data_IF_409608403208
#
_entry.id   IF_409608403208
#
_cell.length_a   1.000
_cell.length_b   1.000
_cell.length_c   1.000
_cell.angle_alpha   90.00
_cell.angle_beta   90.00
_cell.angle_gamma   90.00
#
_symmetry.space_group_name_H-M   'P 1'
#
loop_
_entity.id
_entity.type
_entity.pdbx_description
1 polymer ?
#
# COMPACT_ATOMS: atom_id res chain seq x y z
N UNK A 1 -16.46 -10.52 6.49
CA UNK A 1 -16.14 -10.01 6.83
C UNK A 1 -14.93 -8.89 6.79
N UNK A 2 -15.11 -7.60 6.65
CA UNK A 2 -14.46 -6.28 6.00
C UNK A 2 -13.42 -5.94 6.65
N UNK A 3 -12.48 -6.09 5.65
CA UNK A 3 -10.62 -6.42 6.22
C UNK A 3 -10.45 -4.59 6.62
N UNK A 4 -11.17 -3.54 5.84
CA UNK A 4 -10.78 -1.92 6.23
C UNK A 4 -12.00 -1.77 6.32
N UNK A 5 -12.00 -0.72 7.19
CA UNK A 5 -13.43 0.01 7.79
C UNK A 5 -13.07 1.65 8.01
N UNK A 6 -13.85 2.31 7.75
CA UNK A 6 -13.95 3.77 7.84
C UNK A 6 -15.50 4.10 8.34
N UNK A 7 -15.24 4.56 9.27
CA UNK A 7 -16.69 5.02 9.95
C UNK A 7 -16.89 6.76 10.18
N UNK A 8 -17.32 7.33 9.58
CA UNK A 8 -17.81 9.03 9.55
C UNK A 8 -16.41 9.37 9.59
N UNK A 9 -15.08 9.23 8.85
CA UNK A 9 -13.88 9.48 9.01
C UNK A 9 -13.50 10.93 8.63
N UNK A 10 -13.17 11.86 9.40
CA UNK A 10 -12.65 13.14 9.15
C UNK A 10 -11.46 13.17 8.78
N UNK A 11 -10.63 13.36 8.03
CA UNK A 11 -9.29 13.59 7.85
C UNK A 11 -8.90 15.07 7.75
N UNK A 12 -7.63 15.70 7.86
CA UNK A 12 -7.34 17.25 7.96
C UNK A 12 -6.37 17.68 9.42
N UNK A 13 -5.95 18.87 9.53
CA UNK A 13 -5.08 19.16 10.16
C UNK A 13 -5.93 20.31 11.14
N UNK A 14 -6.21 21.68 10.44
CA UNK A 14 -6.74 22.41 11.33
C UNK A 14 -8.14 22.44 10.93
N UNK A 15 -9.23 21.92 10.12
CA UNK A 15 -10.20 21.29 9.85
C UNK A 15 -10.57 20.54 8.49
N UNK A 16 -11.55 20.00 7.91
CA UNK A 16 -11.28 18.45 7.02
C UNK A 16 -10.74 19.12 5.67
N UNK A 17 -10.61 18.32 5.20
CA UNK A 17 -10.05 18.43 3.84
C UNK A 17 -11.24 17.95 2.19
N UNK A 18 -12.27 16.96 3.31
CA UNK A 18 -13.29 16.33 2.52
C UNK A 18 -14.39 16.28 3.72
N UNK A 19 -15.86 15.78 2.67
CA UNK A 19 -16.45 15.34 3.65
C UNK A 19 -16.10 13.82 4.14
N UNK A 20 -16.61 14.15 5.64
CA UNK A 20 -16.44 12.63 6.25
C UNK A 20 -16.95 11.23 5.70
N UNK A 21 -15.63 10.02 5.41
CA UNK A 21 -15.76 9.27 4.60
C UNK A 21 -16.59 7.83 5.36
N UNK A 22 -17.46 7.14 4.90
CA UNK A 22 -17.41 5.84 5.15
C UNK A 22 -17.05 4.88 4.35
N UNK A 23 -16.36 3.87 4.51
CA UNK A 23 -15.57 2.82 3.54
C UNK A 23 -15.96 1.79 4.20
N UNK A 24 -15.86 0.31 3.38
CA UNK A 24 -15.68 -0.35 3.74
C UNK A 24 -15.12 -1.40 2.73
N UNK A 25 -14.01 -2.52 2.66
CA UNK A 25 -13.19 -3.12 2.05
C UNK A 25 -13.30 -4.71 2.20
N UNK A 26 -13.54 -5.21 1.25
CA UNK A 26 -13.86 -7.04 1.51
C UNK A 26 -12.51 -7.63 1.03
N UNK A 27 -12.40 -9.06 1.44
CA UNK A 27 -11.26 -9.61 0.90
C UNK A 27 -11.40 -9.88 -0.82
N UNK A 28 -9.56 -9.48 -1.47
CA UNK A 28 -9.81 -9.24 -2.93
C UNK A 28 -10.45 -8.28 -3.70
N UNK A 29 -11.25 -7.34 -2.66
CA UNK A 29 -11.91 -6.10 -3.26
C UNK A 29 -11.05 -5.06 -3.67
N UNK A 30 -10.93 -4.29 -4.93
CA UNK A 30 -10.23 -3.29 -5.14
C UNK A 30 -10.89 -1.48 -5.24
N UNK A 31 -10.87 -0.65 -4.44
CA UNK A 31 -11.55 0.94 -4.04
C UNK A 31 -10.50 1.69 -4.67
N UNK A 32 -10.46 2.83 -5.53
CA UNK A 32 -10.08 3.45 -6.41
C UNK A 32 -10.49 4.59 -5.77
N UNK A 33 -9.60 5.70 -4.60
CA UNK A 33 -9.76 6.71 -4.14
C UNK A 33 -9.65 7.91 -5.30
N UNK A 34 -10.31 8.63 -5.83
CA UNK A 34 -9.91 9.44 -6.83
C UNK A 34 -10.35 11.21 -6.53
N UNK A 35 -9.26 12.15 -6.81
CA UNK A 35 -9.65 13.56 -6.71
C UNK A 35 -8.63 14.52 -6.97
N UNK A 36 -8.43 15.50 -7.44
CA UNK A 36 -7.92 16.60 -7.61
C UNK A 36 -6.18 16.78 -6.01
N UNK A 37 -5.18 16.95 -6.98
CA UNK A 37 -3.83 17.18 -6.34
C UNK A 37 -4.25 18.08 -4.91
N UNK A 38 -3.96 17.65 -3.75
CA UNK A 38 -4.10 18.56 -3.04
C UNK A 38 -5.74 18.52 -1.86
N UNK A 39 -6.38 17.96 -2.54
CA UNK A 39 -7.77 17.61 -2.01
C UNK A 39 -7.44 16.63 -0.63
N UNK A 40 -6.64 16.06 -0.40
CA UNK A 40 -6.07 15.37 0.91
C UNK A 40 -6.04 13.75 0.72
N UNK A 41 -5.94 13.09 -0.22
CA UNK A 41 -5.81 11.81 -0.72
C UNK A 41 -4.64 11.19 0.01
N UNK A 42 -3.65 11.46 0.25
CA UNK A 42 -2.35 11.01 0.80
C UNK A 42 -2.42 11.41 2.26
N UNK A 43 -3.53 12.45 2.99
CA UNK A 43 -3.87 12.50 4.25
C UNK A 43 -4.70 11.61 4.46
N UNK A 44 -5.54 11.03 3.88
CA UNK A 44 -6.04 10.09 4.16
C UNK A 44 -5.72 8.34 4.18
N UNK A 45 -4.87 8.32 3.21
CA UNK A 45 -3.57 7.20 3.47
C UNK A 45 -3.09 7.22 4.54
N UNK A 46 -2.14 8.04 5.02
CA UNK A 46 -1.38 8.58 6.39
C UNK A 46 -2.53 8.23 7.62
N UNK A 47 -3.49 9.12 6.87
CA UNK A 47 -4.56 8.80 9.02
C UNK A 47 -4.97 7.21 8.75
N UNK A 48 -4.89 6.35 7.30
CA UNK A 48 -5.49 4.78 7.77
C UNK A 48 -4.41 3.94 8.29
N UNK A 49 -2.71 4.88 7.56
CA UNK A 49 -1.88 4.05 7.94
C UNK A 49 -1.49 4.49 9.75
N UNK A 50 -2.49 5.28 10.40
CA UNK A 50 -2.16 5.55 11.91
C UNK A 50 -0.94 6.69 12.43
N UNK A 51 -0.44 7.39 10.87
CA UNK A 51 0.37 8.03 10.89
C UNK A 51 -0.25 9.46 11.37
N UNK A 52 -1.01 9.88 11.06
CA UNK A 52 -2.44 11.36 11.66
C UNK A 52 -3.35 10.77 12.11
N UNK A 53 -3.36 11.34 13.29
CA UNK A 53 -5.08 11.16 14.02
C UNK A 53 -5.89 12.13 12.83
N UNK A 54 -7.10 11.27 13.09
CA UNK A 54 -8.50 11.66 12.30
C UNK A 54 -8.71 12.99 13.47
N UNK A 55 -9.74 13.76 12.81
CA UNK A 55 -10.71 15.13 13.66
C UNK A 55 -11.66 14.63 13.81
N UNK A 56 -12.32 12.80 13.29
CA UNK A 56 -13.32 12.46 14.13
C UNK A 56 -13.57 11.21 13.36
N UNK A 57 -14.25 10.45 13.78
CA UNK A 57 -14.55 8.96 13.27
C UNK A 57 -13.04 8.00 13.17
N UNK A 58 -13.57 6.56 12.64
CA UNK A 58 -12.59 5.77 12.98
C UNK A 58 -11.81 4.81 12.00
N UNK A 59 -10.87 4.20 12.33
CA UNK A 59 -10.29 3.49 11.43
C UNK A 59 -10.13 1.73 11.80
N UNK A 60 -10.72 1.24 11.55
CA UNK A 60 -10.86 -0.07 11.80
C UNK A 60 -9.94 -1.67 10.28
N UNK A 61 -8.93 -1.82 10.83
CA UNK A 61 -8.42 -2.93 10.50
C UNK A 61 -8.38 -4.12 11.08
N UNK A 62 -9.23 -5.62 10.29
CA UNK A 62 -9.28 -6.90 10.56
C UNK A 62 -9.50 -6.43 12.28
N UNK A 63 -10.85 -5.65 12.39
CA UNK A 63 -11.32 -5.55 13.76
C UNK A 63 -10.46 -4.81 15.09
N UNK A 64 -9.47 -4.05 14.30
CA UNK A 64 -8.40 -3.49 15.12
C UNK A 64 -9.26 -1.97 14.58
N UNK A 65 -9.13 -1.37 16.13
CA UNK A 65 -9.01 0.38 16.32
C UNK A 65 -7.60 0.77 15.83
N UNK A 66 -7.64 1.18 14.82
CA UNK A 66 -6.40 1.81 14.16
C UNK A 66 -5.24 2.84 15.66
N UNK A 67 -6.59 3.98 15.51
CA UNK A 67 -6.05 5.21 16.58
C UNK A 67 -5.65 5.02 18.25
N UNK A 68 -6.77 3.60 18.44
CA UNK A 68 -6.60 2.65 19.52
C UNK A 68 -5.21 2.32 20.15
N UNK A 69 -4.91 2.05 19.26
CA UNK A 69 -2.96 1.43 19.59
C UNK A 69 -2.37 2.24 20.08
N UNK A 70 -1.15 1.65 20.95
CA UNK A 70 0.03 2.41 21.38
C UNK A 70 0.86 2.47 20.30
N UNK A 71 1.65 2.90 20.15
CA UNK A 71 3.26 2.97 19.06
C UNK A 71 3.44 1.73 19.16
N UNK A 72 3.89 0.85 19.47
CA UNK A 72 4.50 -0.53 19.41
C UNK A 72 3.59 -1.40 18.51
N UNK A 73 2.44 -1.29 18.84
CA UNK A 73 1.15 -2.28 18.61
C UNK A 73 0.60 -1.82 17.23
N UNK A 74 1.09 -0.14 17.06
CA UNK A 74 0.66 0.13 15.47
C UNK A 74 1.81 0.22 14.46
N UNK A 75 2.93 0.23 15.26
CA UNK A 75 4.16 -0.33 13.94
C UNK A 75 4.24 -1.80 13.61
N UNK A 76 3.76 -2.94 14.74
CA UNK A 76 3.61 -4.24 14.45
C UNK A 76 2.26 -4.12 13.51
N UNK A 77 1.15 -3.38 13.38
CA UNK A 77 0.05 -3.60 12.33
C UNK A 77 0.57 -2.85 11.28
N UNK A 78 1.27 -1.93 11.14
CA UNK A 78 1.60 -1.75 9.71
C UNK A 78 2.87 -2.83 9.00
N UNK A 79 3.39 -3.06 10.25
CA UNK A 79 4.48 -4.16 9.40
C UNK A 79 4.19 -5.49 8.94
N UNK A 80 2.84 -5.90 9.79
CA UNK A 80 2.22 -7.83 9.50
C UNK A 80 0.43 -7.30 8.93
N UNK A 81 0.55 -6.38 8.69
CA UNK A 81 -1.06 -6.38 7.96
C UNK A 81 -1.09 -5.41 7.00
N UNK A 82 -0.13 -4.36 7.38
CA UNK A 82 -0.56 -3.30 5.94
C UNK A 82 0.96 -3.46 4.83
N UNK A 83 0.35 -3.60 3.32
CA UNK A 83 1.60 -2.95 2.78
C UNK A 83 1.42 -2.20 1.92
N UNK A 84 2.29 -1.39 1.60
CA UNK A 84 2.01 0.15 1.31
C UNK A 84 3.27 0.22 -0.02
N UNK A 85 2.27 0.86 -1.27
CA UNK A 85 2.98 1.15 -2.47
C UNK A 85 2.95 2.66 -2.52
N UNK A 86 4.11 3.39 -2.72
CA UNK A 86 4.27 4.53 -3.07
C UNK A 86 4.42 5.11 -4.58
N UNK A 87 4.12 6.21 -5.00
CA UNK A 87 4.42 6.34 -6.62
C UNK A 87 5.94 6.49 -6.49
N UNK A 88 6.91 6.67 -6.32
CA UNK A 88 8.35 6.37 -6.61
C UNK A 88 8.62 4.88 -5.97
N UNK A 89 8.00 4.16 -5.85
CA UNK A 89 8.61 2.96 -4.86
C UNK A 89 8.95 2.93 -3.65
N UNK A 90 9.95 4.61 -3.51
CA UNK A 90 10.33 4.59 -2.21
C UNK A 90 11.38 3.64 -1.77
N UNK A 91 12.66 3.24 -2.62
CA UNK A 91 13.13 2.14 -2.07
C UNK A 91 14.39 2.97 -1.20
N UNK A 92 14.98 1.96 -0.53
CA UNK A 92 16.20 2.67 0.12
C UNK A 92 17.22 2.78 -0.13
N UNK A 93 18.03 3.75 -0.61
CA UNK A 93 19.32 3.84 -1.44
C UNK A 93 20.49 2.77 -0.68
N UNK A 94 21.06 2.34 -1.48
CA UNK A 94 22.27 1.74 -0.72
C UNK A 94 22.37 0.26 -0.84
N UNK A 95 20.86 -0.28 -0.88
CA UNK A 95 20.45 -1.42 -0.62
C UNK A 95 19.67 -2.16 -1.88
N UNK A 96 19.90 -4.03 -1.74
CA UNK A 96 19.55 -4.16 -3.12
C UNK A 96 18.07 -4.34 -2.98
N UNK A 97 17.90 -4.77 -3.92
CA UNK A 97 15.69 -4.88 -4.24
C UNK A 97 15.99 -6.07 -3.48
N UNK A 98 16.55 -7.65 -3.21
CA UNK A 98 16.13 -8.43 -2.32
C UNK A 98 16.44 -7.75 -0.29
N UNK A 99 17.23 -6.46 -0.31
CA UNK A 99 17.28 -6.50 0.99
C UNK A 99 16.04 -5.57 1.11
N UNK A 100 15.87 -4.73 0.36
CA UNK A 100 14.05 -3.77 0.14
C UNK A 100 13.38 -4.72 0.74
N UNK A 101 13.34 -5.55 0.17
CA UNK A 101 11.56 -6.57 0.44
C UNK A 101 12.14 -7.29 1.39
N UNK A 102 13.09 -7.92 2.01
CA UNK A 102 12.80 -8.48 3.68
C UNK A 102 12.81 -7.38 4.43
N UNK A 103 13.05 -5.94 4.49
CA UNK A 103 13.39 -4.88 5.69
C UNK A 103 12.07 -5.36 6.41
N UNK A 104 10.70 -4.99 6.08
CA UNK A 104 9.64 -5.12 6.61
C UNK A 104 9.12 -5.81 7.67
N UNK A 105 9.97 -7.60 7.19
CA UNK A 105 9.68 -8.81 7.99
C UNK A 105 10.83 -8.55 8.99
N UNK A 106 12.06 -8.74 8.80
CA UNK A 106 13.29 -7.92 9.85
C UNK A 106 13.49 -6.70 10.54
N UNK A 107 12.41 -5.93 10.11
CA UNK A 107 11.75 -4.81 11.78
C UNK A 107 11.37 -5.42 12.53
N UNK A 108 10.26 -6.78 12.07
CA UNK A 108 10.04 -7.28 13.43
C UNK A 108 10.25 -8.53 13.83
N UNK A 109 10.66 -9.44 12.76
CA UNK A 109 11.37 -10.91 13.01
C UNK A 109 12.72 -10.74 12.56
N UNK A 110 14.01 -10.22 13.50
CA UNK A 110 15.31 -10.40 12.93
C UNK A 110 15.53 -11.55 12.76
N UNK A 111 15.15 -12.67 13.04
CA UNK A 111 16.04 -13.98 12.85
C UNK A 111 15.05 -14.84 12.38
N UNK A 112 14.45 -14.69 11.28
CA UNK A 112 13.50 -15.30 10.15
C UNK A 112 14.50 -15.65 9.29
N UNK A 113 14.35 -16.98 8.92
CA UNK A 113 15.74 -17.64 8.42
C UNK A 113 15.12 -18.10 6.80
N UNK A 114 13.89 -17.80 6.88
CA UNK A 114 13.00 -18.36 5.22
C UNK A 114 12.87 -16.45 4.64
N UNK A 115 12.87 -15.34 5.30
CA UNK A 115 12.45 -14.05 4.36
C UNK A 115 13.43 -13.84 3.66
N UNK A 116 14.88 -14.25 3.66
CA UNK A 116 15.38 -14.16 2.36
C UNK A 116 14.99 -15.16 1.15
N UNK A 117 14.63 -15.97 1.25
CA UNK A 117 14.07 -17.34 0.31
C UNK A 117 12.02 -16.75 -0.34
N UNK A 118 12.06 -16.83 0.56
CA UNK A 118 10.39 -15.89 0.37
C UNK A 118 10.91 -14.63 -0.56
N UNK A 119 11.71 -13.46 0.00
CA UNK A 119 12.13 -12.38 -0.72
C UNK A 119 12.43 -12.01 -2.44
N UNK A 120 13.29 -13.51 -2.50
CA UNK A 120 13.77 -13.74 -3.43
C UNK A 120 13.05 -14.51 -4.29
N UNK A 121 12.23 -15.50 -4.05
CA UNK A 121 10.67 -15.99 -4.84
C UNK A 121 10.01 -14.81 -5.24
N UNK A 122 9.36 -14.31 -4.56
CA UNK A 122 8.44 -12.87 -5.12
C UNK A 122 9.48 -12.09 -6.12
N UNK A 123 10.68 -11.08 -5.82
CA UNK A 123 11.39 -10.70 -6.49
C UNK A 123 11.29 -11.51 -7.89
N UNK A 124 11.48 -13.15 -7.91
CA UNK A 124 11.65 -14.09 -9.39
C UNK A 124 10.05 -13.46 -10.26
N UNK A 125 9.05 -13.80 -9.07
CA UNK A 125 7.78 -13.53 -9.48
C UNK A 125 7.55 -12.46 -10.38
N UNK A 126 8.08 -11.34 -9.43
CA UNK A 126 7.27 -9.97 -10.50
C UNK A 126 8.55 -9.69 -11.22
N UNK A 127 10.32 -10.35 -11.72
CA UNK A 127 10.93 -10.46 -12.96
C UNK A 127 11.80 -9.04 -12.17
N UNK A 128 12.33 -9.39 -11.26
CA UNK A 128 13.30 -8.21 -10.46
C UNK A 128 14.43 -9.06 -10.35
N UNK A 129 15.92 -9.04 -10.69
CA UNK A 129 17.35 -9.10 -10.24
C UNK A 129 17.27 -8.52 -9.04
N UNK A 130 17.29 -9.74 -8.18
CA UNK A 130 17.29 -9.78 -6.57
C UNK A 130 18.75 -9.22 -5.88
N UNK A 131 19.53 -8.66 -6.69
CA UNK A 131 20.92 -8.57 -6.56
C UNK A 131 21.36 -7.21 -6.85
N UNK A 132 20.32 -6.42 -7.80
CA UNK A 132 20.33 -5.20 -8.32
C UNK A 132 20.12 -4.12 -7.01
N UNK A 133 21.13 -3.40 -7.22
CA UNK A 133 20.96 -2.24 -6.14
C UNK A 133 20.02 -1.22 -6.75
N UNK A 134 19.25 -0.54 -5.32
CA UNK A 134 18.09 -0.06 -5.71
C UNK A 134 18.31 2.01 -6.80
N UNK A 135 19.36 2.10 -6.91
CA UNK A 135 19.79 3.36 -7.91
C UNK A 135 19.69 2.87 -9.13
N UNK A 136 19.83 1.62 -9.28
CA UNK A 136 20.01 0.73 -10.92
C UNK A 136 19.27 0.37 -11.37
N UNK A 137 17.89 0.06 -10.42
CA UNK A 137 16.57 0.00 -10.62
C UNK A 137 15.82 0.50 -11.93
N UNK A 138 15.15 -0.04 -13.44
CA UNK A 138 14.84 0.90 -13.69
C UNK A 138 13.53 1.25 -13.09
N UNK A 139 12.60 2.13 -13.53
CA UNK A 139 11.45 2.57 -12.87
C UNK A 139 10.34 1.64 -12.76
N UNK A 140 10.07 0.77 -14.11
CA UNK A 140 9.34 -0.33 -13.74
C UNK A 140 9.71 -1.59 -12.37
N UNK A 141 11.22 -2.21 -12.91
CA UNK A 141 11.71 -2.49 -11.83
C UNK A 141 11.69 -1.98 -10.42
N UNK A 142 11.94 -0.94 -10.17
CA UNK A 142 11.85 -0.05 -8.85
C UNK A 142 9.98 -0.52 -8.31
N UNK A 143 8.78 -0.01 -8.80
CA UNK A 143 7.77 -0.76 -8.74
C UNK A 143 7.03 -1.80 -8.51
N UNK A 144 7.81 -3.00 -9.02
CA UNK A 144 7.93 -3.95 -8.96
C UNK A 144 9.06 -4.76 -7.57
N UNK A 145 9.87 -4.20 -7.10
CA UNK A 145 10.51 -4.18 -6.16
C UNK A 145 9.68 -3.86 -5.06
N UNK A 146 8.81 -2.86 -4.79
CA UNK A 146 7.95 -1.85 -4.07
C UNK A 146 6.79 -2.86 -3.57
N UNK A 147 5.78 -3.25 -4.91
CA UNK A 147 5.39 -4.64 -4.39
C UNK A 147 5.97 -5.54 -4.22
N UNK A 148 6.63 -6.29 -4.40
CA UNK A 148 7.35 -7.11 -3.69
C UNK A 148 7.29 -6.75 -1.97
N UNK A 149 8.20 -6.02 -1.86
CA UNK A 149 8.15 -5.25 -0.42
C UNK A 149 7.62 -4.73 0.60
N UNK A 150 5.99 -4.64 -0.45
CA UNK A 150 4.54 -4.84 -0.19
C UNK A 150 4.28 -6.07 0.20
N UNK A 151 4.15 -7.10 -0.31
CA UNK A 151 3.71 -8.31 -0.49
C UNK A 151 4.52 -9.16 0.88
N UNK A 152 5.57 -9.16 0.98
CA UNK A 152 6.25 -9.79 1.85
C UNK A 152 5.87 -10.53 3.47
N UNK A 153 4.86 -9.73 4.18
CA UNK A 153 4.17 -10.16 5.06
C UNK A 153 2.67 -10.25 4.94
N UNK A 154 2.41 -10.93 3.67
CA UNK A 154 1.09 -11.59 3.52
C UNK A 154 0.32 -10.63 4.25
N UNK A 155 -0.25 -9.49 3.57
CA UNK A 155 -0.57 -8.21 4.16
C UNK A 155 -2.46 -8.40 3.97
N UNK A 156 -3.11 -7.99 4.88
CA UNK A 156 -4.29 -8.33 4.57
C UNK A 156 -5.54 -7.23 3.83
N UNK A 157 -4.42 -5.65 3.87
CA UNK A 157 -4.42 -4.86 3.11
C UNK A 157 -3.28 -4.12 2.73
N UNK A 158 -3.61 -3.97 1.19
CA UNK A 158 -2.45 -2.79 0.33
C UNK A 158 -2.94 -1.47 -0.33
N UNK A 159 -2.15 -0.59 0.58
CA UNK A 159 -2.55 1.25 0.11
C UNK A 159 -1.35 1.21 -0.44
N UNK A 160 -1.77 1.72 -2.01
CA UNK A 160 -1.54 2.12 -2.62
C UNK A 160 -1.32 3.77 -2.99
N UNK A 161 -0.63 4.80 -3.32
CA UNK A 161 -0.59 6.25 -3.80
C UNK A 161 -0.37 6.39 -4.91
N UNK A 162 -0.89 7.02 -5.93
CA UNK A 162 -0.42 6.79 -6.76
C UNK A 162 0.70 6.02 -7.70
N UNK A 163 0.58 4.60 -7.21
CA UNK A 163 1.66 3.56 -7.93
C UNK A 163 1.94 3.62 -9.20
N UNK A 164 1.47 4.31 -10.37
CA UNK A 164 1.97 4.01 -11.70
C UNK A 164 2.25 5.75 -12.08
N UNK A 165 2.14 6.46 -10.93
CA UNK A 165 2.09 7.68 -11.79
C UNK A 165 3.99 8.26 -11.83
N UNK A 166 4.88 7.77 -11.83
CA UNK A 166 5.89 7.91 -12.66
C UNK A 166 6.74 6.83 -13.74
N UNK A 167 5.22 6.48 -14.18
CA UNK A 167 5.72 4.96 -14.91
C UNK A 167 5.11 5.49 -16.30
N UNK A 168 5.81 5.25 -17.88
CA UNK A 168 5.04 5.44 -19.48
C UNK A 168 3.63 4.59 -19.32
N UNK A 169 2.76 5.13 -20.14
CA UNK A 169 1.62 4.53 -20.47
C UNK A 169 1.84 2.69 -20.14
N UNK A 170 2.79 1.85 -20.93
CA UNK A 170 2.56 0.83 -21.13
C UNK A 170 3.30 -0.19 -19.96
N UNK A 171 4.46 0.67 -19.47
CA UNK A 171 4.57 0.04 -17.75
C UNK A 171 3.69 0.09 -16.60
N UNK A 172 2.98 1.43 -16.86
CA UNK A 172 1.81 1.49 -16.10
C UNK A 172 0.98 0.23 -15.98
N UNK A 173 0.40 0.06 -17.30
CA UNK A 173 -0.55 -0.86 -17.51
C UNK A 173 -0.55 -2.26 -17.12
N UNK A 174 0.88 -2.55 -16.80
CA UNK A 174 1.45 -3.75 -16.57
C UNK A 174 1.77 -4.06 -15.86
N UNK A 175 2.08 -2.91 -14.68
CA UNK A 175 2.52 -2.75 -13.35
C UNK A 175 1.13 -2.52 -12.43
N UNK A 176 -0.11 -2.17 -13.03
CA UNK A 176 -1.34 -2.21 -12.64
C UNK A 176 -2.08 -3.77 -12.66
N UNK A 177 -1.52 -4.42 -14.05
CA UNK A 177 -2.10 -5.56 -14.07
C UNK A 177 -1.45 -6.44 -12.98
N UNK A 178 -0.06 -6.29 -12.59
CA UNK A 178 0.50 -6.97 -12.02
C UNK A 178 0.30 -7.04 -10.36
N UNK A 179 -0.29 -5.81 -9.61
CA UNK A 179 -1.06 -5.59 -8.66
C UNK A 179 -2.06 -5.85 -8.32
N UNK A 180 -3.30 -5.78 -9.16
CA UNK A 180 -4.18 -6.43 -9.20
C UNK A 180 -4.41 -7.85 -9.01
N UNK A 181 -3.49 -8.87 -9.77
CA UNK A 181 -3.54 -10.28 -9.79
C UNK A 181 -2.95 -10.40 -8.87
N UNK A 182 -1.75 -9.76 -7.72
CA UNK A 182 -1.62 -10.37 -6.57
C UNK A 182 -2.78 -10.21 -5.24
N UNK A 183 -3.09 -9.12 -5.49
CA UNK A 183 -4.50 -8.92 -4.44
C UNK A 183 -5.74 -9.72 -4.80
N UNK A 184 -5.42 -10.45 -5.72
CA UNK A 184 -6.86 -11.44 -6.22
C UNK A 184 -6.44 -12.90 -5.89
N UNK A 185 -5.15 -13.29 -6.16
CA UNK A 185 -4.45 -14.47 -5.94
C UNK A 185 -4.79 -14.32 -4.40
N UNK A 186 -4.18 -13.05 -3.38
CA UNK A 186 -3.56 -13.55 -2.27
C UNK A 186 -4.98 -13.10 -1.43
N UNK A 187 -6.26 -12.84 -2.24
CA UNK A 187 -7.54 -12.13 -1.43
C UNK A 187 -7.28 -10.91 -0.22
N UNK A 188 -6.00 -9.99 -0.47
CA UNK A 188 -6.41 -9.15 0.62
C UNK A 188 -6.83 -8.19 -0.67
N UNK A 189 -6.81 -7.13 0.22
CA UNK A 189 -8.42 -5.85 -0.03
C UNK A 189 -6.88 -4.87 -0.44
N UNK A 190 -7.19 -4.08 -1.85
CA UNK A 190 -6.53 -2.71 -2.39
C UNK A 190 -7.48 -1.58 -2.37
N UNK A 191 -6.91 -0.76 -1.51
CA UNK A 191 -7.04 0.88 -1.75
C UNK A 191 -6.22 1.82 -2.40
N UNK A 192 -6.38 2.41 -3.42
CA UNK A 192 -5.48 2.87 -4.41
C UNK A 192 -6.08 4.15 -4.58
N UNK A 193 -4.81 5.18 -4.18
CA UNK A 193 -5.18 6.35 -4.54
C UNK A 193 -4.46 7.27 -5.61
N UNK A 194 -5.26 7.50 -7.18
CA UNK A 194 -5.07 8.00 -7.80
C UNK A 194 -5.72 9.56 -8.53
N UNK A 195 -5.02 10.32 -9.58
CA UNK A 195 -6.00 11.43 -10.40
C UNK A 195 -6.13 10.90 -11.50
N UNK A 196 -5.44 9.57 -11.74
CA UNK A 196 -6.07 8.86 -13.44
C UNK A 196 -6.91 8.28 -13.37
N UNK A 197 -8.16 8.67 -14.19
CA UNK A 197 -9.00 8.13 -14.78
C UNK A 197 -9.29 6.82 -15.04
N UNK A 198 -8.14 6.30 -15.81
CA UNK A 198 -8.24 5.14 -16.44
C UNK A 198 -7.89 4.10 -15.39
N UNK A 199 -6.65 4.46 -14.41
CA UNK A 199 -5.97 3.68 -13.42
C UNK A 199 -7.48 3.04 -12.35
N UNK A 200 -7.78 4.28 -12.22
CA UNK A 200 -9.36 4.28 -11.39
C UNK A 200 -10.75 3.48 -11.90
N UNK A 201 -10.83 3.76 -13.15
CA UNK A 201 -11.97 2.17 -13.61
C UNK A 201 -11.25 1.04 -13.57
N UNK A 202 -10.10 0.60 -13.26
CA UNK A 202 -9.60 -0.82 -13.03
C UNK A 202 -9.81 -1.22 -11.85
N UNK A 203 -10.20 -0.11 -10.93
CA UNK A 203 -11.00 -1.11 -9.20
C UNK A 203 -12.43 -1.51 -9.29
N UNK A 204 -12.69 -2.19 -8.60
CA UNK A 204 -14.33 -2.95 -8.54
C UNK A 204 -15.38 -1.67 -7.95
N UNK A 205 -14.84 -0.72 -7.65
CA UNK A 205 -15.75 0.57 -6.73
C UNK A 205 -14.43 1.98 -7.00
N UNK A 206 -15.41 3.34 -7.16
CA UNK A 206 -14.45 4.43 -7.30
C UNK A 206 -15.14 5.34 -6.72
N UNK A 207 -14.23 6.10 -5.34
CA UNK A 207 -15.08 7.18 -4.75
C UNK A 207 -14.07 8.35 -4.99
N UNK A 208 -14.74 9.46 -5.28
CA UNK A 208 -14.47 10.70 -5.44
C UNK A 208 -14.48 11.65 -3.94
N UNK A 209 -13.31 12.65 -3.67
CA UNK A 209 -13.46 13.17 -2.64
C UNK A 209 -13.05 14.39 -3.05
#
# INVERSE_FOLDING_TARGET
MNILQCHNLTCGYTGPLFAPLDLELNPGETVAIMGRSGVGKTTLLTTILGMNRPLGGTVVINGIDVHQLKFDQLARLRSTTIGTVFQNGELLSGYSALDNVMLPRLLWDKHDSTVQDEAAQLLRELDVEKTRMAEQLSGGERQRTALARALINNPAVILADEPTGALDADLRDEAMDLLLTQVRRRQCCLMLVTHDPAIAQRADRIIKL
#
